data_IF_354845067991
#
_entry.id   IF_354845067991
#
_cell.length_a   1.000
_cell.length_b   1.000
_cell.length_c   1.000
_cell.angle_alpha   90.00
_cell.angle_beta   90.00
_cell.angle_gamma   90.00
#
_symmetry.space_group_name_H-M   'P 1'
#
loop_
_entity.id
_entity.type
_entity.pdbx_description
1 polymer ?
#
# COMPACT_ATOMS: atom_id res chain seq x y z
N UNK A 1 16.57 -12.72 5.64
CA UNK A 1 16.16 -12.67 6.47
C UNK A 1 16.52 -12.47 7.94
N UNK A 2 18.09 -12.59 8.63
CA UNK A 2 18.70 -12.39 9.42
C UNK A 2 19.34 -10.76 9.67
N UNK A 3 19.36 -10.00 8.45
CA UNK A 3 19.24 -8.85 8.65
C UNK A 3 17.85 -7.85 9.41
N UNK A 4 16.95 -8.28 8.79
CA UNK A 4 15.67 -7.53 9.34
C UNK A 4 15.42 -7.77 10.81
N UNK A 5 15.61 -9.54 10.98
CA UNK A 5 15.52 -9.40 12.64
C UNK A 5 16.54 -8.84 13.21
N UNK A 6 17.80 -8.49 13.43
CA UNK A 6 18.58 -7.63 13.62
C UNK A 6 18.37 -6.14 14.13
N UNK A 7 18.16 -5.39 12.92
CA UNK A 7 17.08 -4.30 13.38
C UNK A 7 16.05 -4.16 14.22
N UNK A 8 14.67 -5.57 13.83
CA UNK A 8 13.98 -5.33 14.80
C UNK A 8 14.02 -5.87 16.14
N UNK A 9 15.25 -6.49 16.50
CA UNK A 9 15.51 -7.01 17.79
C UNK A 9 16.03 -5.53 18.42
N UNK A 10 17.13 -5.04 18.15
CA UNK A 10 17.46 -3.75 18.63
C UNK A 10 16.55 -2.67 18.54
N UNK A 11 16.00 -2.42 17.88
CA UNK A 11 14.37 -1.57 17.76
C UNK A 11 13.46 -2.06 19.32
N UNK A 12 13.22 -3.45 19.79
CA UNK A 12 12.60 -4.12 20.70
C UNK A 12 12.90 -3.52 22.03
N UNK A 13 14.41 -3.17 22.18
CA UNK A 13 15.01 -2.94 23.78
C UNK A 13 15.00 -1.47 23.81
N UNK A 14 15.00 -0.62 23.03
CA UNK A 14 15.23 0.99 23.49
C UNK A 14 13.89 1.56 22.51
N UNK A 15 13.23 2.58 23.67
CA UNK A 15 12.76 3.35 22.67
C UNK A 15 11.29 3.88 22.41
N UNK A 16 10.20 4.07 23.06
CA UNK A 16 8.74 4.31 22.15
C UNK A 16 8.98 5.47 21.63
N UNK A 17 10.07 6.41 21.77
CA UNK A 17 9.94 7.76 21.18
C UNK A 17 10.28 7.16 19.22
N UNK A 18 11.04 6.45 19.35
CA UNK A 18 11.58 5.82 17.71
C UNK A 18 10.32 4.87 17.18
N UNK A 19 9.79 4.36 18.21
CA UNK A 19 8.77 3.87 17.38
C UNK A 19 6.93 4.73 17.18
N UNK A 20 6.71 5.65 17.48
CA UNK A 20 6.02 6.85 17.07
C UNK A 20 7.21 7.55 16.15
N UNK A 21 7.98 7.96 16.16
CA UNK A 21 8.62 8.85 14.78
C UNK A 21 8.08 7.97 13.86
N UNK A 22 9.35 6.32 13.51
CA UNK A 22 8.61 5.72 12.43
C UNK A 22 6.87 6.14 12.32
N UNK A 23 6.20 5.59 13.14
CA UNK A 23 4.83 5.29 12.82
C UNK A 23 4.51 6.33 12.14
N UNK A 24 4.92 7.83 12.54
CA UNK A 24 4.82 8.95 11.73
C UNK A 24 4.85 9.15 10.32
N UNK A 25 6.22 8.68 10.05
CA UNK A 25 7.05 8.85 8.88
C UNK A 25 6.53 7.79 7.73
N UNK A 26 5.81 6.73 8.60
CA UNK A 26 5.14 5.56 7.82
C UNK A 26 4.02 6.59 7.02
N UNK A 27 3.07 6.58 7.65
CA UNK A 27 2.26 7.68 7.16
C UNK A 27 1.61 8.70 6.62
N UNK A 28 3.04 9.48 6.57
CA UNK A 28 3.23 10.28 5.43
C UNK A 28 3.64 9.65 4.07
N UNK A 29 4.02 8.56 3.93
CA UNK A 29 3.92 7.93 2.91
C UNK A 29 2.48 7.84 2.21
N UNK A 30 1.66 7.90 2.37
CA UNK A 30 0.19 8.19 1.71
C UNK A 30 0.09 9.92 1.18
N UNK A 31 0.82 10.74 1.49
CA UNK A 31 0.72 11.94 0.72
C UNK A 31 1.96 12.18 -0.12
N UNK A 32 3.14 11.50 0.12
CA UNK A 32 4.79 11.39 -0.43
C UNK A 32 4.98 9.87 -0.92
N UNK A 33 4.34 9.08 -1.62
CA UNK A 33 5.02 7.68 -1.60
C UNK A 33 5.98 7.72 -2.27
N UNK A 34 7.04 7.05 -1.61
CA UNK A 34 8.78 6.63 -2.08
C UNK A 34 8.12 5.66 -3.33
N UNK A 35 7.18 4.86 -3.09
CA UNK A 35 7.24 3.79 -4.20
C UNK A 35 5.72 4.25 -4.57
N UNK A 36 5.32 4.76 -5.99
CA UNK A 36 4.37 5.20 -6.34
C UNK A 36 3.76 3.52 -7.36
N UNK A 37 4.52 3.34 -7.70
CA UNK A 37 3.87 2.06 -8.88
C UNK A 37 4.84 0.67 -8.85
N UNK A 38 3.93 -0.08 -8.61
CA UNK A 38 4.52 -1.45 -8.94
C UNK A 38 3.96 -2.30 -10.37
N UNK A 39 4.70 -2.55 -10.33
CA UNK A 39 4.19 -3.97 -11.96
C UNK A 39 4.59 -5.16 -11.90
N UNK A 40 3.44 -5.70 -12.55
CA UNK A 40 3.19 -7.15 -12.67
C UNK A 40 2.94 -7.04 -13.51
N UNK A 41 4.13 -8.97 -14.23
CA UNK A 41 4.04 -8.84 -15.81
C UNK A 41 3.24 -10.57 -15.39
N UNK A 42 1.89 -10.44 -16.35
CA UNK A 42 1.10 -11.29 -17.07
C UNK A 42 1.76 -12.93 -17.08
N UNK A 43 2.63 -13.61 -16.75
CA UNK A 43 3.09 -14.49 -17.20
C UNK A 43 1.95 -15.82 -17.64
N UNK A 44 0.91 -15.84 -17.44
CA UNK A 44 0.21 -16.70 -18.12
C UNK A 44 -1.36 -15.70 -18.32
N UNK A 45 -2.14 -16.02 -19.64
CA UNK A 45 -3.22 -15.84 -18.97
C UNK A 45 -4.53 -15.80 -17.63
N UNK A 46 -4.59 -14.51 -17.73
CA UNK A 46 -5.22 -14.22 -16.41
C UNK A 46 -6.33 -13.76 -16.07
N UNK A 47 -7.47 -14.04 -14.67
CA UNK A 47 -8.56 -13.26 -14.82
C UNK A 47 -8.63 -13.06 -13.38
N UNK A 48 -8.76 -11.89 -13.10
CA UNK A 48 -9.27 -11.62 -11.77
C UNK A 48 -10.37 -10.97 -11.52
N UNK A 49 -11.02 -11.47 -10.25
CA UNK A 49 -12.54 -11.73 -9.95
C UNK A 49 -13.22 -10.31 -10.27
N UNK A 50 -12.64 -9.08 -10.17
CA UNK A 50 -12.53 -7.36 -9.68
C UNK A 50 -12.14 -6.42 -11.02
N UNK A 51 -12.77 -5.25 -10.71
CA UNK A 51 -11.69 -4.36 -11.72
C UNK A 51 -12.16 -3.98 -13.13
N UNK A 52 -13.39 -4.81 -13.85
CA UNK A 52 -14.15 -4.44 -14.54
C UNK A 52 -15.20 -3.71 -14.53
N UNK A 53 -15.66 -3.40 -15.88
CA UNK A 53 -16.78 -2.68 -16.32
C UNK A 53 -16.93 -1.26 -15.14
N UNK A 54 -17.97 0.11 -15.08
CA UNK A 54 -17.55 1.08 -15.14
C UNK A 54 -17.89 0.99 -13.89
N UNK A 55 -18.02 0.25 -13.35
CA UNK A 55 -17.84 0.35 -11.45
C UNK A 55 -16.88 -1.05 -10.89
N UNK A 56 -16.17 -1.03 -11.33
CA UNK A 56 -15.07 -1.80 -11.04
C UNK A 56 -15.70 -3.57 -10.55
N UNK A 57 -16.93 -3.67 -10.98
CA UNK A 57 -17.21 -5.09 -10.18
C UNK A 57 -17.31 -6.15 -10.87
N UNK A 58 -16.58 -6.10 -12.29
CA UNK A 58 -16.88 -7.48 -13.18
C UNK A 58 -15.10 -7.71 -13.21
N UNK A 59 -15.18 -9.48 -13.32
CA UNK A 59 -14.64 -10.30 -14.22
C UNK A 59 -13.64 -8.84 -14.73
N UNK A 60 -11.91 -8.88 -14.94
CA UNK A 60 -10.94 -8.72 -16.01
C UNK A 60 -10.54 -10.09 -16.87
N UNK A 61 -10.10 -10.20 -17.58
CA UNK A 61 -9.10 -10.94 -17.89
C UNK A 61 -7.68 -9.95 -18.76
N UNK A 62 -7.05 -10.34 -18.40
CA UNK A 62 -5.55 -9.65 -18.90
C UNK A 62 -5.02 -11.28 -19.85
N UNK A 63 -4.01 -11.01 -20.98
CA UNK A 63 -3.47 -11.46 -21.72
C UNK A 63 -1.56 -12.17 -21.25
N UNK A 64 -1.37 -13.16 -21.30
CA UNK A 64 -0.07 -13.05 -21.25
C UNK A 64 0.81 -12.11 -22.22
N UNK A 65 1.73 -11.66 -21.59
CA UNK A 65 2.60 -10.49 -21.42
C UNK A 65 2.36 -8.79 -21.31
N UNK A 66 0.97 -8.78 -20.60
CA UNK A 66 0.64 -7.69 -20.23
C UNK A 66 1.22 -7.04 -19.33
N UNK A 67 1.52 -6.18 -18.86
CA UNK A 67 2.11 -5.06 -17.73
C UNK A 67 0.68 -4.50 -16.57
N UNK A 68 0.79 -5.32 -15.92
CA UNK A 68 -0.24 -4.80 -14.86
C UNK A 68 0.58 -3.77 -14.20
N UNK A 69 0.36 -2.32 -13.88
CA UNK A 69 0.63 -1.52 -12.82
C UNK A 69 -0.44 -1.03 -11.43
N UNK A 70 0.12 -1.36 -10.94
CA UNK A 70 -0.74 -0.99 -9.31
C UNK A 70 0.42 0.11 -9.20
N UNK A 71 -0.85 1.47 -9.10
CA UNK A 71 -0.42 2.85 -8.72
C UNK A 71 -1.23 2.97 -7.46
N UNK A 72 0.34 3.21 -7.02
CA UNK A 72 0.00 3.78 -5.03
C UNK A 72 -0.71 5.24 -5.01
N UNK A 73 -0.46 6.13 -5.78
CA UNK A 73 -1.14 7.43 -5.66
C UNK A 73 -2.63 7.60 -6.20
N UNK A 74 -3.08 6.69 -6.89
CA UNK A 74 -4.16 6.69 -7.18
C UNK A 74 -5.26 6.05 -5.61
N UNK A 75 -4.61 5.17 -5.43
CA UNK A 75 -4.84 4.17 -4.45
C UNK A 75 -4.99 5.05 -2.53
N UNK A 76 -4.03 5.78 -2.49
CA UNK A 76 -3.92 6.72 -1.17
C UNK A 76 -4.65 7.74 -1.22
N UNK A 77 -5.52 8.11 -2.35
CA UNK A 77 -6.31 9.59 -2.82
C UNK A 77 -7.70 8.55 -3.10
N UNK A 78 -7.92 7.26 -2.74
CA UNK A 78 -9.52 7.46 -3.24
C UNK A 78 -9.98 7.78 -2.20
N UNK A 79 -11.31 8.58 -1.96
CA UNK A 79 -12.01 9.46 -0.94
C UNK A 79 -12.99 8.23 -0.81
N UNK A 80 -13.55 7.54 -1.12
CA UNK A 80 -14.35 6.20 -0.83
C UNK A 80 -13.72 5.70 0.66
N UNK A 81 -12.48 5.25 0.72
CA UNK A 81 -11.62 4.80 1.51
C UNK A 81 -11.27 5.48 2.40
N UNK A 82 -10.46 6.70 1.99
CA UNK A 82 -9.38 7.78 3.31
C UNK A 82 -11.00 8.76 3.69
N UNK A 83 -11.90 8.82 3.10
CA UNK A 83 -12.93 10.35 3.49
C UNK A 83 -12.13 11.51 3.30
N UNK A 84 -12.92 13.01 2.77
CA UNK A 84 -12.94 13.87 2.83
C UNK A 84 -11.78 14.56 2.29
N UNK A 85 -10.92 15.19 2.43
CA UNK A 85 -9.68 15.92 1.78
C UNK A 85 -8.25 14.75 2.21
N UNK A 86 -8.25 14.33 0.85
CA UNK A 86 -7.27 13.47 0.50
C UNK A 86 -6.16 13.83 0.64
N UNK A 87 -5.68 15.10 0.40
CA UNK A 87 -4.26 15.52 -0.08
C UNK A 87 -3.71 16.26 1.13
N UNK A 88 -4.51 16.10 2.25
CA UNK A 88 -3.78 17.20 3.68
C UNK A 88 -3.19 15.93 4.50
N UNK A 89 -1.99 15.67 5.17
CA UNK A 89 -1.39 15.28 6.02
C UNK A 89 -2.48 15.31 7.39
N UNK A 90 -2.99 14.17 7.94
CA UNK A 90 -4.06 13.69 9.31
C UNK A 90 -3.38 12.06 9.67
N UNK A 91 -2.64 12.72 10.81
CA UNK A 91 -2.01 10.96 11.53
C UNK A 91 -3.26 10.55 12.09
N UNK A 92 -4.29 10.87 12.40
CA UNK A 92 -5.03 10.66 13.41
C UNK A 92 -5.92 9.60 12.72
N UNK A 93 -6.05 9.97 11.39
CA UNK A 93 -7.01 8.87 9.90
C UNK A 93 -6.66 7.63 10.31
N UNK A 94 -5.16 7.26 10.94
CA UNK A 94 -4.60 5.88 10.91
C UNK A 94 -5.22 5.00 12.25
N UNK A 95 -6.04 6.36 13.19
CA UNK A 95 -6.72 5.71 14.56
C UNK A 95 -7.35 4.22 14.40
N UNK A 96 -6.79 3.20 14.98
CA UNK A 96 -7.99 1.80 14.80
C UNK A 96 -7.89 1.10 12.90
N UNK A 97 -6.92 1.93 12.48
CA UNK A 97 -6.37 1.69 11.26
C UNK A 97 -5.26 0.49 11.44
N UNK A 98 -5.59 -0.80 11.57
CA UNK A 98 -4.26 -1.71 11.28
C UNK A 98 -4.25 -2.39 10.12
N UNK A 99 -3.33 -2.52 9.08
CA UNK A 99 -2.87 -3.03 8.14
C UNK A 99 -4.24 -3.15 7.54
N UNK A 100 -4.02 -2.67 6.21
CA UNK A 100 -4.76 -2.99 4.91
C UNK A 100 -4.33 -3.04 3.37
N UNK A 101 -4.83 -3.35 2.33
CA UNK A 101 -4.79 -3.26 1.10
C UNK A 101 -4.93 -2.09 0.53
N UNK A 102 -5.52 -1.44 1.30
CA UNK A 102 -5.61 0.41 1.14
C UNK A 102 -4.44 1.24 1.32
N UNK A 103 -3.41 0.98 2.28
CA UNK A 103 -2.30 1.41 2.41
C UNK A 103 -1.02 0.60 2.61
N UNK A 104 -0.33 0.47 1.76
CA UNK A 104 0.88 -0.54 1.25
C UNK A 104 2.20 -0.09 0.84
N UNK A 105 2.55 1.11 1.99
CA UNK A 105 3.78 1.91 1.43
C UNK A 105 5.29 0.75 1.19
N UNK A 106 5.01 -0.35 1.51
CA UNK A 106 6.55 -1.36 1.21
C UNK A 106 5.69 -2.38 0.09
N UNK A 107 4.65 -1.92 -0.29
CA UNK A 107 4.16 -2.94 -1.51
C UNK A 107 3.50 -4.42 -0.29
N UNK A 108 2.62 -5.43 -1.14
CA UNK A 108 1.91 -6.79 -1.06
C UNK A 108 2.45 -7.56 -1.86
N UNK A 109 2.08 -8.90 -0.87
CA UNK A 109 2.22 -10.47 -1.47
C UNK A 109 4.12 -10.71 -1.91
N UNK A 110 4.68 -11.80 -2.78
CA UNK A 110 5.46 -11.64 -2.81
C UNK A 110 6.09 -10.84 -4.38
N UNK A 111 7.32 -10.76 -3.89
CA UNK A 111 7.83 -9.70 -5.23
C UNK A 111 9.35 -10.72 -5.91
#
# INVERSE_FOLDING_TARGET
MKYLNCVMNETKLRMPFFRYEHAECTKAYRIIPDNISQLRDCINDTVVPLGGGPVASHQCSFEREILVLVNKNVMYRNTEYWRDVVDIYRPDRFDGHHGSWHFLPFGGGPH
#
